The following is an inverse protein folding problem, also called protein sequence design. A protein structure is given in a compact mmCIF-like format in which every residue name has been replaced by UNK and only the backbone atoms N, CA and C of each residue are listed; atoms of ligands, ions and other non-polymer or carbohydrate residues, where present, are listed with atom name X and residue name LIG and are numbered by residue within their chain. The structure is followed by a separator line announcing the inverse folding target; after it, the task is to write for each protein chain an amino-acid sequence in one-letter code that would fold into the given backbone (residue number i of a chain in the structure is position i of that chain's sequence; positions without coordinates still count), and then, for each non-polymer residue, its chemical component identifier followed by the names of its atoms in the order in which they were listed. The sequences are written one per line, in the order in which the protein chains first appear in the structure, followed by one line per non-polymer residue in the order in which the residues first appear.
data_IF_926264512255
#
_entry.id   IF_926264512255
#
_cell.length_a   1.000
_cell.length_b   1.000
_cell.length_c   1.000
_cell.angle_alpha   90.00
_cell.angle_beta   90.00
_cell.angle_gamma   90.00
#
_symmetry.space_group_name_H-M   'P 1'
#
loop_
_entity.id
_entity.type
_entity.pdbx_description
1 polymer ?
#
# COMPACT_ATOMS: atom_id res chain seq x y z
N UNK A 1 -16.74 12.10 20.56
CA UNK A 1 -16.39 11.39 19.59
C UNK A 1 -16.34 12.29 17.78
N UNK A 2 -17.14 13.12 17.59
CA UNK A 2 -17.26 13.94 16.12
C UNK A 2 -16.05 14.12 15.99
N UNK A 3 -15.31 15.15 17.29
CA UNK A 3 -13.84 15.99 17.08
C UNK A 3 -12.66 15.25 16.90
N UNK A 4 -12.67 13.83 17.39
CA UNK A 4 -11.18 13.41 16.68
C UNK A 4 -11.06 13.09 15.87
N UNK A 5 -12.42 11.97 15.55
CA UNK A 5 -12.97 11.45 14.15
C UNK A 5 -12.27 12.53 12.92
N UNK A 6 -12.54 13.86 13.11
CA UNK A 6 -12.11 14.84 12.25
C UNK A 6 -10.38 15.49 12.27
N UNK A 7 -10.00 15.22 13.71
CA UNK A 7 -8.44 15.27 13.26
C UNK A 7 -7.79 14.30 12.77
N UNK A 8 -8.09 13.32 12.68
CA UNK A 8 -7.53 11.89 12.23
C UNK A 8 -7.91 12.28 10.73
N UNK A 9 -9.20 12.07 10.35
CA UNK A 9 -9.13 12.58 8.61
C UNK A 9 -8.23 13.75 8.37
N UNK A 10 -8.49 14.69 9.59
CA UNK A 10 -7.44 15.95 8.51
C UNK A 10 -5.42 15.92 8.56
N UNK A 11 -5.37 14.72 9.77
CA UNK A 11 -4.06 14.46 9.50
C UNK A 11 -3.78 13.38 8.33
N UNK A 12 -4.59 12.74 8.47
CA UNK A 12 -4.70 11.93 7.32
C UNK A 12 -4.74 12.78 5.71
N UNK A 13 -5.47 13.39 5.93
CA UNK A 13 -5.44 14.52 4.36
C UNK A 13 -4.04 14.91 4.16
N UNK A 14 -3.43 15.59 5.32
CA UNK A 14 -2.12 15.99 5.00
C UNK A 14 -0.90 15.31 4.62
N UNK A 15 -1.05 14.00 5.09
CA UNK A 15 0.15 12.83 4.85
C UNK A 15 -0.19 12.70 3.15
N UNK A 16 -1.69 12.41 2.63
CA UNK A 16 -1.68 11.74 1.19
C UNK A 16 -1.62 12.96 0.65
N UNK A 17 -2.14 14.26 0.77
CA UNK A 17 -2.14 15.28 -0.22
C UNK A 17 -0.44 15.76 -0.46
N UNK A 18 0.49 15.66 1.00
CA UNK A 18 1.86 15.44 0.76
C UNK A 18 2.49 14.37 0.16
N UNK A 19 1.96 13.48 0.20
CA UNK A 19 2.65 12.24 -0.27
C UNK A 19 2.46 12.20 -1.68
N UNK A 20 1.09 12.56 -2.31
CA UNK A 20 0.82 13.39 -3.61
C UNK A 20 1.90 14.29 -4.28
N UNK A 21 1.91 15.30 -3.52
CA UNK A 21 2.71 15.95 -4.18
C UNK A 21 4.16 15.69 -3.90
N UNK A 22 5.16 15.32 -3.08
CA UNK A 22 6.32 14.82 -2.88
C UNK A 22 6.10 13.41 -4.16
N UNK A 23 5.76 12.78 -4.13
CA UNK A 23 5.54 11.77 -5.69
C UNK A 23 5.59 11.85 -6.90
N UNK A 24 4.33 12.70 -6.87
CA UNK A 24 4.71 13.63 -8.32
C UNK A 24 5.43 14.87 -8.66
N UNK A 25 6.06 15.08 -7.80
CA UNK A 25 6.83 16.59 -8.49
C UNK A 25 8.47 15.94 -7.81
N UNK A 26 8.76 14.83 -7.27
CA UNK A 26 9.93 14.62 -6.89
C UNK A 26 10.93 14.83 -8.59
N UNK A 27 11.84 14.34 -8.76
CA UNK A 27 12.72 14.58 -8.01
C UNK A 27 13.07 16.14 -7.38
N UNK A 28 12.25 17.07 -8.31
CA UNK A 28 12.11 18.76 -7.94
C UNK A 28 13.46 19.24 -8.75
N UNK A 29 13.37 18.80 -9.85
CA UNK A 29 14.61 19.37 -10.86
C UNK A 29 14.28 21.04 -11.69
N UNK A 30 13.36 21.37 -11.51
CA UNK A 30 12.57 22.15 -11.75
C UNK A 30 13.47 23.13 -12.58
N UNK A 31 13.53 23.61 -14.34
CA UNK A 31 13.80 24.63 -15.09
C UNK A 31 12.84 25.40 -16.06
N UNK A 32 13.41 26.72 -16.40
CA UNK A 32 12.53 27.51 -17.04
C UNK A 32 12.60 27.05 -18.49
N UNK A 33 13.51 26.47 -19.13
CA UNK A 33 13.60 26.11 -20.51
C UNK A 33 11.81 25.33 -20.42
N UNK A 34 11.77 24.68 -19.62
CA UNK A 34 10.10 24.22 -19.61
C UNK A 34 8.85 24.93 -19.97
N UNK A 35 9.16 26.19 -19.36
CA UNK A 35 8.57 27.05 -19.59
C UNK A 35 7.62 27.73 -20.93
N UNK A 36 8.62 27.76 -22.10
CA UNK A 36 8.47 27.82 -23.23
C UNK A 36 7.81 27.19 -24.14
N UNK A 37 7.81 25.64 -23.69
CA UNK A 37 6.67 24.80 -24.49
C UNK A 37 5.40 25.08 -24.00
N UNK A 38 4.84 25.57 -22.62
CA UNK A 38 3.69 26.16 -22.36
C UNK A 38 3.17 27.11 -22.58
N UNK A 39 4.12 28.35 -22.99
CA UNK A 39 3.60 29.26 -23.96
C UNK A 39 2.94 28.88 -25.26
N UNK A 40 3.93 27.73 -25.82
CA UNK A 40 3.67 27.50 -27.26
C UNK A 40 2.48 26.66 -27.11
N UNK A 41 2.22 25.43 -26.28
CA UNK A 41 0.60 24.62 -26.57
C UNK A 41 -0.50 25.17 -25.87
N UNK A 42 -0.38 26.17 -24.77
CA UNK A 42 -1.96 27.14 -24.13
C UNK A 42 -2.58 25.66 -23.32
N UNK A 43 -2.71 24.50 -23.49
CA UNK A 43 -3.04 22.84 -23.00
C UNK A 43 -2.39 22.43 -22.42
N UNK A 44 -2.47 21.60 -21.26
CA UNK A 44 -1.83 20.61 -20.99
C UNK A 44 -1.52 20.15 -22.20
N UNK A 45 -0.34 18.98 -22.44
CA UNK A 45 -0.13 18.02 -23.66
C UNK A 45 -0.55 16.63 -23.37
N UNK A 46 -0.87 16.31 -24.59
CA UNK A 46 -2.01 15.41 -24.78
C UNK A 46 -0.82 14.00 -24.91
N UNK A 47 0.16 13.23 -23.64
CA UNK A 47 0.88 11.92 -23.80
C UNK A 47 -0.25 10.50 -23.74
N UNK A 48 1.20 9.84 -24.21
CA UNK A 48 0.36 8.79 -24.09
C UNK A 48 0.22 7.73 -22.91
N UNK A 49 -0.65 7.28 -22.52
CA UNK A 49 -1.57 7.04 -21.30
C UNK A 49 -1.51 5.13 -21.37
N UNK A 50 -0.70 4.78 -20.51
CA UNK A 50 -0.67 3.22 -20.33
C UNK A 50 -2.06 2.97 -19.80
N UNK A 51 -2.64 1.53 -19.65
CA UNK A 51 -3.45 1.24 -18.51
C UNK A 51 -2.95 1.46 -17.35
N UNK A 52 -1.80 1.29 -16.90
CA UNK A 52 -1.04 1.21 -15.55
C UNK A 52 -1.26 2.53 -15.10
N UNK A 53 -0.99 3.62 -15.87
CA UNK A 53 -0.79 4.80 -15.65
C UNK A 53 -2.41 5.67 -15.44
N UNK A 54 -2.85 5.00 -16.01
CA UNK A 54 -4.22 4.96 -16.04
C UNK A 54 -4.94 4.48 -14.14
N UNK A 55 -4.75 3.54 -13.93
CA UNK A 55 -5.13 2.74 -12.77
C UNK A 55 -4.62 3.32 -11.57
N UNK A 56 -2.61 3.81 -11.95
CA UNK A 56 -2.24 4.35 -10.86
C UNK A 56 -2.74 5.60 -10.44
N UNK A 57 -2.88 6.79 -11.33
CA UNK A 57 -3.38 7.98 -11.16
C UNK A 57 -4.65 7.56 -10.68
N UNK A 58 -5.56 7.01 -11.11
CA UNK A 58 -7.24 6.96 -10.56
C UNK A 58 -7.09 6.32 -9.12
N UNK A 59 -6.08 5.51 -8.82
CA UNK A 59 -5.97 5.34 -7.27
C UNK A 59 -5.24 5.58 -5.96
N UNK A 60 -4.24 6.63 -7.11
CA UNK A 60 -3.57 8.08 -5.95
C UNK A 60 -4.84 8.94 -5.59
N UNK A 61 -5.68 9.04 -6.00
CA UNK A 61 -6.68 9.94 -6.15
C UNK A 61 -7.78 9.57 -5.02
N UNK A 62 -8.33 8.81 -4.90
CA UNK A 62 -9.19 7.69 -4.17
C UNK A 62 -9.16 8.17 -2.59
N UNK A 63 -8.19 7.88 -2.21
CA UNK A 63 -7.79 8.67 -0.27
C UNK A 63 -7.61 9.84 -0.28
N UNK A 64 -7.91 10.47 -0.76
CA UNK A 64 -8.02 11.95 -1.08
C UNK A 64 -9.22 12.33 -0.67
N UNK A 65 -9.88 11.87 -1.97
CA UNK A 65 -11.39 12.06 -2.61
C UNK A 65 -12.04 11.68 -1.23
N UNK A 66 -11.38 10.47 -1.09
CA UNK A 66 -12.51 9.93 0.47
C UNK A 66 -12.24 11.21 1.12
N UNK A 67 -11.13 11.43 2.12
CA UNK A 67 -10.94 12.43 2.87
C UNK A 67 -11.52 13.50 3.26
N UNK A 68 -11.57 14.07 1.89
CA UNK A 68 -11.85 15.64 2.01
C UNK A 68 -13.37 15.48 1.87
N UNK A 69 -14.08 14.51 1.40
CA UNK A 69 -15.77 14.11 1.03
C UNK A 69 -16.08 13.56 2.62
N UNK A 70 -15.56 13.01 3.72
CA UNK A 70 -15.64 12.74 5.11
C UNK A 70 -15.51 14.15 5.70
N UNK A 71 -14.44 14.93 5.54
CA UNK A 71 -14.46 15.95 6.32
C UNK A 71 -15.64 17.15 5.77
N UNK A 72 -16.29 17.02 4.70
CA UNK A 72 -17.04 18.12 4.01
C UNK A 72 -18.63 17.53 4.50
N UNK A 73 -18.85 16.50 4.76
CA UNK A 73 -20.38 16.01 4.50
C UNK A 73 -20.70 16.61 5.77
N UNK A 74 -19.96 16.63 6.87
CA UNK A 74 -20.94 17.18 8.07
C UNK A 74 -21.45 18.48 8.08
N UNK A 75 -20.62 19.12 6.82
CA UNK A 75 -20.40 20.88 6.60
C UNK A 75 -21.68 21.05 5.94
N UNK A 76 -21.47 20.27 4.43
CA UNK A 76 -22.12 20.79 3.02
C UNK A 76 -23.59 19.98 2.72
N UNK A 77 -23.34 18.34 3.57
CA UNK A 77 -24.62 17.62 2.90
C UNK A 77 -23.50 16.77 1.96
N UNK A 78 -23.60 15.95 1.78
CA UNK A 78 -23.33 14.85 1.10
C UNK A 78 -23.37 14.73 -0.45
N UNK A 79 -23.87 15.45 -0.96
CA UNK A 79 -23.77 15.83 -2.66
C UNK A 79 -22.99 16.91 -3.26
N UNK A 80 -23.01 17.92 -2.07
CA UNK A 80 -22.00 18.76 -2.14
C UNK A 80 -20.42 18.53 -1.58
N UNK A 81 -20.57 17.72 -0.72
CA UNK A 81 -19.38 17.26 -0.48
C UNK A 81 -18.61 16.73 -0.98
N UNK A 82 -19.21 15.57 -1.82
CA UNK A 82 -18.64 15.32 -3.28
C UNK A 82 -18.05 15.86 -4.03
N UNK A 83 -19.35 17.10 -4.53
CA UNK A 83 -18.66 17.93 -5.55
C UNK A 83 -17.46 18.68 -5.30
N UNK A 84 -17.16 19.16 -3.80
CA UNK A 84 -16.41 19.92 -3.53
C UNK A 84 -15.11 19.01 -2.88
N UNK A 85 -15.21 17.86 -2.91
CA UNK A 85 -13.85 16.99 -3.34
C UNK A 85 -13.59 16.74 -4.02
N UNK A 86 -14.13 16.73 -5.49
CA UNK A 86 -13.80 16.00 -6.43
C UNK A 86 -13.03 17.75 -7.45
N UNK A 87 -13.79 18.82 -6.81
CA UNK A 87 -12.92 20.41 -7.31
C UNK A 87 -11.65 20.68 -6.91
N UNK A 88 -11.50 20.39 -4.98
CA UNK A 88 -10.29 20.18 -4.31
C UNK A 88 -9.62 19.61 -5.20
N UNK A 89 -9.88 18.41 -5.17
CA UNK A 89 -8.88 17.26 -6.36
C UNK A 89 -8.36 17.68 -7.35
N UNK A 90 -9.22 17.95 -8.25
CA UNK A 90 -9.11 18.77 -9.56
C UNK A 90 -8.09 19.86 -9.28
N UNK A 91 -8.13 20.57 -8.87
CA UNK A 91 -7.27 21.68 -8.69
C UNK A 91 -6.00 21.52 -8.06
N UNK A 92 -5.80 20.39 -7.42
CA UNK A 92 -4.32 20.36 -6.74
C UNK A 92 -3.87 19.17 -8.17
N UNK A 93 -4.56 18.46 -8.49
CA UNK A 93 -4.33 17.88 -9.91
C UNK A 93 -3.58 18.82 -11.07
N UNK A 94 -4.17 19.63 -11.55
CA UNK A 94 -4.15 20.79 -12.25
C UNK A 94 -2.85 21.58 -11.78
N UNK A 95 -2.92 21.69 -10.36
CA UNK A 95 -1.71 22.40 -9.83
C UNK A 95 -0.21 21.75 -9.71
N UNK A 96 -0.57 20.50 -10.06
CA UNK A 96 0.62 19.75 -10.23
C UNK A 96 1.34 19.38 -11.30
N UNK A 97 0.25 19.13 -12.26
CA UNK A 97 0.62 18.88 -13.68
C UNK A 97 1.20 20.14 -14.63
N UNK A 98 0.39 21.63 -14.05
CA UNK A 98 1.45 22.68 -13.98
C UNK A 98 2.49 23.00 -14.10
N UNK A 99 3.03 22.34 -12.25
CA UNK A 99 4.30 22.12 -11.86
C UNK A 99 4.98 21.44 -12.88
N UNK A 100 4.98 20.18 -13.35
CA UNK A 100 5.22 18.86 -14.02
C UNK A 100 5.97 19.65 -15.47
N UNK A 101 5.59 20.66 -15.90
CA UNK A 101 5.50 21.42 -16.81
C UNK A 101 7.16 22.01 -16.64
N UNK A 102 7.39 22.61 -15.63
CA UNK A 102 8.78 22.98 -15.12
C UNK A 102 9.80 22.09 -14.72
N UNK A 103 9.18 20.64 -14.48
CA UNK A 103 10.56 19.64 -13.63
C UNK A 103 10.55 19.07 -15.17
N UNK A 104 11.74 19.03 -15.06
CA UNK A 104 12.73 18.19 -16.45
C UNK A 104 12.68 16.73 -16.59
N UNK A 105 12.11 15.81 -15.60
CA UNK A 105 12.10 14.81 -15.55
C UNK A 105 10.97 14.14 -15.77
N UNK A 106 9.69 14.72 -15.53
CA UNK A 106 8.13 15.07 -15.34
C UNK A 106 7.33 15.14 -16.70
N UNK A 107 6.37 14.52 -17.07
CA UNK A 107 5.68 14.58 -18.62
C UNK A 107 4.45 15.06 -17.60
N UNK A 108 4.05 15.98 -17.99
CA UNK A 108 2.80 16.39 -17.42
C UNK A 108 1.48 15.76 -18.83
N UNK A 109 0.48 15.65 -18.40
CA UNK A 109 -0.41 14.70 -19.69
C UNK A 109 -1.99 15.20 -18.69
N UNK A 110 -3.00 16.24 -19.36
CA UNK A 110 -4.30 16.28 -19.62
C UNK A 110 -5.09 14.77 -19.15
N UNK A 111 -4.45 13.55 -19.46
CA UNK A 111 -5.31 12.37 -18.93
C UNK A 111 -4.91 12.24 -17.58
N UNK A 112 -3.22 12.37 -17.34
CA UNK A 112 -3.27 11.94 -15.63
C UNK A 112 -4.01 13.18 -15.07
N UNK A 113 -4.32 14.54 -15.03
CA UNK A 113 -5.41 15.46 -14.79
C UNK A 113 -6.58 14.85 -14.72
N UNK A 114 -7.07 14.12 -15.74
CA UNK A 114 -8.30 13.70 -15.89
C UNK A 114 -8.73 12.16 -15.00
N UNK A 115 -7.63 11.40 -15.11
CA UNK A 115 -7.44 10.08 -13.87
C UNK A 115 -7.55 10.53 -12.56
N UNK A 116 -6.67 11.46 -12.31
CA UNK A 116 -6.78 12.19 -10.98
C UNK A 116 -8.06 12.70 -10.56
N UNK A 117 -8.57 13.26 -10.94
CA UNK A 117 -10.06 14.06 -10.88
C UNK A 117 -11.39 12.64 -10.74
N UNK A 118 -11.03 11.44 -11.80
CA UNK A 118 -11.70 10.56 -11.46
C UNK A 118 -11.83 9.67 -10.07
N UNK A 119 -10.15 10.00 -9.69
CA UNK A 119 -10.26 8.96 -8.88
C UNK A 119 -10.37 10.01 -7.26
N UNK A 120 -10.16 11.38 -7.48
CA UNK A 120 -10.73 11.89 -6.35
C UNK A 120 -12.50 11.97 -6.27
N UNK A 121 -13.17 11.91 -7.07
CA UNK A 121 -14.89 12.10 -7.51
C UNK A 121 -15.17 10.43 -7.17
N UNK A 122 -14.36 9.27 -6.94
CA UNK A 122 -14.67 7.76 -6.92
C UNK A 122 -14.81 7.85 -5.35
N UNK A 123 -13.20 8.31 -5.02
CA UNK A 123 -13.26 7.83 -3.46
C UNK A 123 -14.01 9.11 -2.99
N UNK A 124 -14.98 10.12 -2.95
CA UNK A 124 -15.46 10.46 -2.62
C UNK A 124 -16.78 10.45 -2.07
N UNK A 125 -17.63 9.53 -3.72
CA UNK A 125 -18.46 8.62 -3.66
C UNK A 125 -18.60 7.19 -2.72
N UNK A 126 -17.44 7.09 -3.09
CA UNK A 126 -17.41 5.50 -2.31
C UNK A 126 -17.06 6.02 -0.30
N UNK A 127 -16.65 7.02 -0.16
CA UNK A 127 -16.99 7.52 1.17
C UNK A 127 -18.58 7.83 1.73
N UNK A 128 -19.40 8.41 0.63
CA UNK A 128 -20.49 8.86 1.11
C UNK A 128 -21.45 7.64 1.24
N UNK A 129 -20.79 6.24 0.00
CA UNK A 129 -21.51 5.05 -0.17
C UNK A 129 -21.54 4.41 1.68
N UNK A 130 -20.07 4.47 2.10
CA UNK A 130 -19.99 4.01 3.09
C UNK A 130 -20.54 4.49 4.74
N UNK A 131 -20.55 5.81 4.59
CA UNK A 131 -21.01 6.68 5.59
C UNK A 131 -22.73 6.46 5.68
N UNK A 132 -23.13 5.90 4.56
CA UNK A 132 -24.91 5.97 4.48
C UNK A 132 -24.87 4.15 4.78
N UNK A 133 -24.19 3.76 4.61
CA UNK A 133 -24.22 1.97 4.68
C UNK A 133 -23.62 1.51 6.70
N UNK A 134 -23.11 2.34 6.58
CA UNK A 134 -22.61 2.35 8.09
C UNK A 134 -23.90 2.56 8.92
N UNK A 135 -24.86 3.61 8.61
CA UNK A 135 -26.36 3.97 9.56
C UNK A 135 -26.70 3.01 9.49
N UNK A 136 -26.78 1.99 8.37
CA UNK A 136 -27.89 0.51 7.99
C UNK A 136 -27.39 -0.76 8.60
N UNK A 137 -26.13 -0.48 8.64
CA UNK A 137 -25.10 -1.87 9.42
C UNK A 137 -25.25 -1.70 10.71
N UNK A 138 -25.20 -2.40 11.68
CA UNK A 138 -25.39 -1.85 12.83
C UNK A 138 -24.16 -3.39 13.16
N UNK A 139 -24.09 -4.78 12.37
CA UNK A 139 -23.94 -5.90 12.99
C UNK A 139 -23.23 -6.41 12.07
N UNK A 140 -22.30 -6.10 10.64
CA UNK A 140 -21.79 -6.45 9.75
C UNK A 140 -20.35 -6.74 9.69
N UNK A 141 -19.53 -7.31 9.37
CA UNK A 141 -17.76 -7.79 9.33
C UNK A 141 -17.29 -6.32 8.29
N UNK A 142 -17.93 -5.62 7.87
CA UNK A 142 -17.43 -4.55 7.62
C UNK A 142 -17.42 -3.23 8.47
N UNK A 143 -18.03 -3.80 9.42
CA UNK A 143 -17.53 -2.04 11.03
C UNK A 143 -16.34 -3.15 11.27
N UNK A 144 -15.53 -4.32 10.88
CA UNK A 144 -14.29 -4.33 11.80
C UNK A 144 -13.11 -3.73 11.05
N UNK A 145 -13.65 -3.30 9.70
CA UNK A 145 -12.13 -2.82 8.96
C UNK A 145 -12.36 -1.28 9.40
N UNK A 146 -13.25 -0.80 9.73
CA UNK A 146 -13.69 0.31 10.16
C UNK A 146 -12.81 0.85 11.94
N UNK A 147 -13.22 -0.57 12.46
CA UNK A 147 -12.81 -0.15 14.32
C UNK A 147 -10.99 -0.47 14.26
N UNK A 148 -10.37 -1.17 13.38
CA UNK A 148 -9.17 -1.54 12.94
C UNK A 148 -8.31 -1.39 11.59
N UNK A 149 -8.02 0.30 11.48
CA UNK A 149 -8.14 0.56 10.40
C UNK A 149 -6.62 0.49 9.40
N UNK A 150 -5.72 0.29 10.82
CA UNK A 150 -4.50 -0.52 10.48
C UNK A 150 -4.25 -2.22 9.49
N UNK A 151 -5.28 -2.39 10.16
CA UNK A 151 -5.38 -4.12 10.47
C UNK A 151 -6.03 -4.20 8.65
N UNK A 152 -6.62 -3.36 8.70
CA UNK A 152 -7.39 -2.92 7.50
C UNK A 152 -6.20 -2.48 6.19
N UNK A 153 -5.48 -1.52 6.54
CA UNK A 153 -4.64 -1.03 5.95
C UNK A 153 -3.42 -2.11 5.73
N UNK A 154 -3.17 -3.27 6.24
CA UNK A 154 -2.00 -4.41 5.79
C UNK A 154 -2.65 -5.23 5.03
N UNK A 155 -3.64 -5.31 5.47
CA UNK A 155 -5.01 -6.63 4.26
C UNK A 155 -4.59 -5.97 2.93
N UNK A 156 -4.72 -4.47 3.04
CA UNK A 156 -5.04 -3.97 1.65
C UNK A 156 -3.90 -3.69 0.98
N UNK A 157 -2.24 -3.06 1.55
CA UNK A 157 -1.43 -3.47 1.06
C UNK A 157 -0.56 -4.73 0.68
N UNK A 158 -1.46 -6.33 1.02
CA UNK A 158 -0.99 -6.93 0.64
C UNK A 158 -2.06 -7.31 -0.69
N UNK A 159 -2.99 -7.01 -0.29
CA UNK A 159 -3.90 -7.50 -2.05
C UNK A 159 -3.31 -6.37 -3.47
N UNK A 160 -3.16 -5.18 -2.50
CA UNK A 160 -2.90 -4.09 -3.32
C UNK A 160 -1.29 -4.32 -4.68
N UNK A 161 -0.22 -5.30 -3.50
CA UNK A 161 1.32 -5.89 -4.26
C UNK A 161 0.78 -6.97 -4.91
N UNK A 162 -0.50 -7.53 -4.49
CA UNK A 162 -0.86 -8.68 -5.09
C UNK A 162 -0.97 -8.15 -6.60
N UNK A 163 -1.96 -7.35 -6.71
CA UNK A 163 -2.83 -7.01 -7.58
C UNK A 163 -2.23 -5.60 -8.47
N UNK A 164 -1.53 -5.01 -8.18
CA UNK A 164 -0.52 -3.80 -8.93
C UNK A 164 0.08 -4.33 -10.20
N UNK A 165 -0.45 -3.48 -11.09
CA UNK A 165 -0.65 -2.23 -11.34
C UNK A 165 -2.21 -1.80 -11.53
N UNK A 166 -3.04 -2.99 -11.30
CA UNK A 166 -4.55 -2.51 -11.47
C UNK A 166 -5.55 -2.74 -12.63
N UNK A 167 -4.18 -2.96 -13.93
CA UNK A 167 -4.16 -3.17 -15.51
C UNK A 167 -5.39 -4.03 -15.72
N UNK A 168 -6.47 -3.37 -16.21
CA UNK A 168 -7.58 -4.91 -16.49
C UNK A 168 -6.99 -5.47 -18.06
N UNK A 169 -7.08 -6.32 -17.81
CA UNK A 169 -7.48 -7.90 -18.90
C UNK A 169 -8.43 -7.58 -19.73
N UNK A 170 -7.77 -7.11 -20.73
CA UNK A 170 -9.24 -7.07 -22.19
C UNK A 170 -9.62 -7.64 -23.02
N UNK A 171 -8.51 -8.85 -22.92
CA UNK A 171 -8.50 -10.07 -23.74
C UNK A 171 -8.53 -11.02 -23.37
N UNK A 172 -9.08 -12.12 -23.88
CA UNK A 172 -9.38 -13.30 -23.12
C UNK A 172 -8.21 -14.60 -23.11
N UNK A 173 -7.56 -14.25 -24.50
CA UNK A 173 -5.64 -14.48 -24.43
C UNK A 173 -4.92 -13.96 -23.34
N UNK A 174 -5.28 -12.97 -22.71
CA UNK A 174 -4.43 -12.31 -21.40
C UNK A 174 -4.95 -13.27 -19.95
N UNK A 175 -6.08 -13.40 -20.18
CA UNK A 175 -6.68 -14.61 -18.97
C UNK A 175 -6.18 -16.06 -19.21
N UNK A 176 -6.10 -16.31 -20.15
CA UNK A 176 -5.28 -18.20 -20.58
C UNK A 176 -3.97 -17.83 -20.36
N UNK A 177 -3.32 -16.55 -20.28
CA UNK A 177 -1.80 -16.76 -20.08
C UNK A 177 -1.43 -16.78 -18.89
N UNK A 178 -2.45 -15.91 -18.38
CA UNK A 178 -2.47 -16.28 -16.56
C UNK A 178 -2.25 -17.57 -15.69
N UNK A 179 -2.63 -18.67 -17.04
CA UNK A 179 -2.63 -20.05 -15.81
C UNK A 179 -1.38 -20.60 -16.48
N UNK A 180 -0.30 -20.08 -17.40
CA UNK A 180 0.62 -20.78 -18.24
C UNK A 180 1.52 -21.07 -17.32
N UNK A 181 2.40 -20.19 -16.33
CA UNK A 181 3.20 -20.59 -15.46
C UNK A 181 3.24 -22.34 -14.62
N UNK A 182 1.86 -22.23 -14.20
CA UNK A 182 1.13 -23.25 -13.72
C UNK A 182 1.59 -24.74 -14.40
N UNK A 183 1.58 -24.62 -15.27
CA UNK A 183 2.43 -25.92 -16.47
C UNK A 183 3.39 -25.69 -17.02
N UNK A 184 4.18 -24.59 -16.89
CA UNK A 184 5.89 -23.98 -17.13
C UNK A 184 6.71 -24.95 -16.11
N UNK A 185 7.42 -25.69 -17.03
CA UNK A 185 8.40 -26.77 -15.99
C UNK A 185 9.71 -25.80 -15.56
N UNK A 186 9.18 -25.16 -14.62
CA UNK A 186 10.51 -24.13 -13.81
C UNK A 186 10.67 -24.42 -12.39
N UNK A 187 11.30 -24.05 -11.46
CA UNK A 187 11.95 -24.50 -10.37
C UNK A 187 11.30 -23.49 -10.02
N UNK A 188 10.90 -24.73 -8.04
CA UNK A 188 10.20 -23.97 -7.50
C UNK A 188 10.80 -23.04 -6.31
N UNK A 189 10.94 -22.44 -6.36
CA UNK A 189 11.12 -21.08 -4.98
C UNK A 189 10.81 -21.16 -4.00
N UNK A 190 11.88 -21.61 -3.08
CA UNK A 190 11.57 -21.82 -1.83
C UNK A 190 11.47 -20.27 -0.74
N UNK A 191 12.15 -19.06 -1.38
CA UNK A 191 11.72 -17.53 -0.83
C UNK A 191 10.36 -17.57 -0.90
N UNK A 192 10.16 -17.47 -2.14
CA UNK A 192 8.73 -17.22 -2.75
C UNK A 192 7.89 -17.66 -1.96
N UNK A 193 7.76 -18.87 -2.27
CA UNK A 193 6.69 -19.79 -1.30
C UNK A 193 6.92 -19.97 0.63
N UNK A 194 7.87 -19.31 1.31
CA UNK A 194 8.19 -18.64 2.45
C UNK A 194 7.42 -17.54 2.49
N UNK A 195 7.71 -16.72 1.36
CA UNK A 195 7.48 -14.80 1.46
C UNK A 195 5.83 -15.18 1.67
N UNK A 196 4.79 -16.20 0.66
CA UNK A 196 3.78 -16.18 0.52
C UNK A 196 2.99 -16.48 1.89
N UNK A 197 3.24 -17.82 1.99
CA UNK A 197 3.09 -18.54 3.17
C UNK A 197 3.11 -17.81 4.68
N UNK A 198 3.98 -17.05 4.71
CA UNK A 198 3.88 -16.06 5.96
C UNK A 198 3.09 -14.97 6.19
N UNK A 199 3.17 -14.27 4.79
CA UNK A 199 2.44 -13.47 4.77
C UNK A 199 0.94 -13.58 4.84
N UNK A 200 0.43 -14.83 4.47
CA UNK A 200 -0.81 -15.21 4.59
C UNK A 200 -1.57 -15.62 5.83
N UNK A 201 -0.04 -16.19 6.50
CA UNK A 201 -0.43 -16.81 8.20
C UNK A 201 -0.51 -15.45 8.53
N UNK A 202 0.29 -14.14 8.73
CA UNK A 202 -0.10 -13.04 9.45
C UNK A 202 -1.24 -12.25 8.57
N UNK A 203 -1.45 -12.31 7.95
CA UNK A 203 -2.91 -11.40 7.52
C UNK A 203 -4.09 -12.65 7.67
N UNK A 204 -4.04 -14.03 8.47
CA UNK A 204 -4.86 -14.74 9.20
C UNK A 204 -5.34 -14.49 10.43
N UNK A 205 -3.90 -13.43 11.00
CA UNK A 205 -4.34 -12.86 12.09
C UNK A 205 -4.67 -11.51 12.25
N UNK A 206 -4.55 -10.71 11.12
CA UNK A 206 -5.07 -9.60 10.91
C UNK A 206 -6.36 -9.55 10.62
N UNK A 207 -6.88 -10.75 9.89
CA UNK A 207 -8.29 -11.19 9.45
C UNK A 207 -8.97 -11.24 10.97
N UNK A 208 -8.36 -12.07 11.49
CA UNK A 208 -9.12 -12.45 13.39
C UNK A 208 -9.51 -11.10 14.02
N UNK A 209 -8.60 -10.16 13.68
CA UNK A 209 -8.64 -8.78 14.28
C UNK A 209 -10.10 -8.14 13.44
N UNK A 210 -9.95 -8.17 12.51
CA UNK A 210 -11.18 -7.31 11.69
C UNK A 210 -12.49 -7.99 11.72
N UNK A 211 -12.28 -9.69 11.69
CA UNK A 211 -13.44 -9.99 11.80
C UNK A 211 -13.49 -11.36 12.97
N UNK A 212 -13.41 -11.42 14.10
CA UNK A 212 -13.90 -11.95 15.45
C UNK A 212 -14.55 -13.59 14.99
N UNK A 213 -13.88 -14.69 15.34
CA UNK A 213 -14.69 -15.79 14.93
C UNK A 213 -14.37 -16.31 13.34
N UNK A 214 -14.19 -15.30 12.41
CA UNK A 214 -14.43 -15.59 11.21
C UNK A 214 -12.78 -15.09 9.96
N UNK A 215 -12.21 -15.10 10.82
CA UNK A 215 -10.83 -14.97 10.98
C UNK A 215 -10.31 -15.83 9.16
N UNK A 216 -10.43 -17.28 9.17
CA UNK A 216 -10.50 -18.20 7.72
C UNK A 216 -11.10 -17.82 6.65
N UNK A 217 -12.62 -17.42 7.34
CA UNK A 217 -13.25 -17.36 5.90
C UNK A 217 -12.87 -15.94 5.18
N UNK A 218 -12.69 -14.77 5.75
CA UNK A 218 -12.00 -13.73 5.51
C UNK A 218 -10.65 -13.59 4.75
N UNK A 219 -9.96 -14.85 5.10
CA UNK A 219 -8.59 -14.65 4.39
C UNK A 219 -8.74 -15.04 3.54
N UNK A 220 -9.23 -16.25 3.38
CA UNK A 220 -9.86 -17.42 2.25
C UNK A 220 -10.35 -16.22 1.51
N UNK A 221 -11.54 -15.19 1.27
CA UNK A 221 -11.86 -14.26 0.78
C UNK A 221 -10.87 -13.25 0.17
N UNK A 222 -9.71 -12.94 1.10
CA UNK A 222 -9.23 -12.41 0.66
C UNK A 222 -7.82 -12.88 -0.50
N UNK A 223 -7.20 -14.24 0.01
CA UNK A 223 -6.97 -15.21 -0.89
C UNK A 223 -7.73 -15.41 -2.50
N UNK A 224 -8.66 -15.42 -2.69
CA UNK A 224 -10.23 -15.31 -3.69
C UNK A 224 -10.13 -14.59 -4.65
N UNK A 225 -9.89 -13.26 -3.78
CA UNK A 225 -9.92 -11.77 -4.56
C UNK A 225 -8.30 -11.29 -5.12
N UNK A 226 -7.39 -12.14 -4.39
CA UNK A 226 -6.16 -12.22 -5.54
C UNK A 226 -6.02 -12.83 -6.87
N UNK A 227 -6.41 -14.53 -6.47
CA UNK A 227 -6.25 -15.50 -7.40
C UNK A 227 -7.14 -14.48 -9.06
N UNK A 228 -8.98 -14.12 -8.72
CA UNK A 228 -9.45 -13.55 -9.65
C UNK A 228 -8.34 -12.36 -10.07
N UNK A 229 -8.36 -11.77 -9.33
CA UNK A 229 -7.50 -10.28 -10.02
C UNK A 229 -5.77 -10.76 -10.81
N UNK A 230 -5.06 -12.13 -10.30
CA UNK A 230 -4.58 -12.19 -10.82
C UNK A 230 -4.61 -13.14 -12.19
N UNK A 231 -5.87 -13.23 -12.76
CA UNK A 231 -6.82 -13.50 -14.15
C UNK A 231 -7.42 -12.49 -14.52
N UNK A 232 -7.82 -11.40 -13.95
CA UNK A 232 -8.38 -10.33 -14.40
C UNK A 232 -7.52 -9.33 -14.99
N UNK A 233 -6.73 -9.15 -14.38
CA UNK A 233 -5.30 -7.79 -14.86
C UNK A 233 -4.46 -8.41 -15.33
N UNK A 234 -4.02 -7.51 -16.51
CA UNK A 234 -3.13 -7.32 -17.60
C UNK A 234 -1.38 -7.85 -16.93
N UNK A 235 -0.78 -8.89 -17.31
CA UNK A 235 0.66 -8.86 -17.51
C UNK A 235 0.63 -9.98 -15.51
N UNK A 236 -0.47 -10.51 -15.02
CA UNK A 236 -0.33 -10.63 -14.01
C UNK A 236 -0.38 -12.39 -14.11
N UNK A 237 0.02 -13.57 -13.53
CA UNK A 237 0.11 -14.92 -13.54
C UNK A 237 0.03 -15.83 -12.17
N UNK A 238 -0.77 -16.59 -12.11
CA UNK A 238 -0.62 -17.53 -10.98
C UNK A 238 0.93 -18.01 -11.02
N UNK A 239 1.26 -18.02 -9.80
CA UNK A 239 2.15 -18.81 -9.11
C UNK A 239 1.69 -20.03 -7.90
N UNK A 240 2.91 -20.95 -8.68
CA UNK A 240 2.64 -22.46 -8.12
C UNK A 240 3.02 -21.96 -6.36
N UNK A 241 4.08 -21.47 -5.89
CA UNK A 241 4.60 -21.06 -4.81
C UNK A 241 3.93 -20.00 -4.36
N UNK A 242 3.05 -19.29 -4.51
CA UNK A 242 1.76 -18.35 -3.93
C UNK A 242 0.56 -19.42 -3.60
N UNK A 243 0.58 -20.40 -4.88
CA UNK A 243 -0.82 -21.06 -4.60
C UNK A 243 -0.36 -22.00 -2.84
N UNK A 244 0.74 -22.77 -2.89
CA UNK A 244 1.36 -23.80 -2.09
C UNK A 244 1.62 -22.95 -0.61
N UNK A 245 1.57 -21.41 -1.25
CA UNK A 245 1.85 -20.23 0.16
C UNK A 245 0.24 -20.46 0.74
N UNK A 246 -0.76 -19.93 -0.20
CA UNK A 246 -2.26 -19.81 0.48
C UNK A 246 -2.68 -21.30 1.35
N UNK A 247 -2.51 -22.53 0.18
CA UNK A 247 -2.63 -23.53 1.27
C UNK A 247 -2.16 -24.02 2.28
N UNK A 248 -0.47 -23.71 2.43
CA UNK A 248 -0.11 -24.10 3.32
C UNK A 248 -0.60 -22.74 4.90
N UNK A 249 -0.38 -21.22 4.52
CA UNK A 249 -1.76 -20.34 5.76
C UNK A 249 -2.72 -21.08 5.90
N UNK A 250 -3.92 -21.37 4.61
CA UNK A 250 -5.00 -22.06 5.63
C UNK A 250 -4.69 -23.55 6.31
N UNK A 251 -4.17 -24.37 5.65
CA UNK A 251 -3.28 -25.89 6.85
C UNK A 251 -2.71 -25.27 8.29
N UNK A 252 -2.19 -24.15 8.24
CA UNK A 252 -2.01 -23.88 9.62
C UNK A 252 -2.72 -23.09 10.19
N UNK A 253 -3.65 -22.57 9.79
CA UNK A 253 -4.56 -20.94 10.42
C UNK A 253 -5.06 -21.80 11.35
N UNK A 254 -5.40 -23.19 11.94
CA UNK A 254 -6.06 -23.63 12.99
C UNK A 254 -5.02 -23.93 13.74
N UNK A 255 -4.03 -24.47 13.66
CA UNK A 255 -3.14 -25.10 14.45
C UNK A 255 -2.19 -23.43 15.56
N UNK A 256 -1.97 -22.65 14.34
CA UNK A 256 -1.86 -20.92 14.97
C UNK A 256 -2.68 -20.36 15.74
N UNK A 257 -4.41 -20.72 15.62
CA UNK A 257 -5.54 -19.79 16.12
C UNK A 257 -5.68 -20.65 17.74
N UNK A 258 -4.86 -22.13 18.05
CA UNK A 258 -4.62 -22.67 19.45
C UNK A 258 -3.63 -21.88 19.94
N UNK A 259 -2.89 -21.47 19.58
CA UNK A 259 -1.67 -20.65 19.91
C UNK A 259 -2.60 -19.53 20.87
N UNK A 260 -1.40 -18.91 22.36
CA UNK A 260 -2.06 -17.67 22.75
C UNK A 260 -1.67 -16.69 21.92
N UNK A 261 -2.40 -15.46 22.05
CA UNK A 261 -2.23 -14.88 20.28
C UNK A 261 -1.18 -13.81 20.06
N UNK A 262 -0.50 -13.53 21.80
CA UNK A 262 1.01 -13.33 21.76
C UNK A 262 2.40 -14.31 21.49
N UNK A 263 1.95 -15.34 21.97
CA UNK A 263 2.52 -16.36 21.32
C UNK A 263 2.84 -16.70 19.55
N UNK A 264 1.63 -16.73 19.22
CA UNK A 264 1.74 -16.55 17.71
C UNK A 264 2.42 -15.24 16.59
N UNK A 265 1.44 -13.97 17.25
CA UNK A 265 1.96 -12.85 17.14
C UNK A 265 3.96 -12.44 17.36
N UNK A 266 4.90 -13.21 18.02
CA UNK A 266 5.73 -13.66 18.29
C UNK A 266 7.07 -14.54 17.19
N UNK A 267 5.85 -15.72 17.16
CA UNK A 267 6.60 -16.34 16.16
C UNK A 267 6.15 -15.65 14.60
N UNK A 268 5.57 -15.50 14.16
CA UNK A 268 5.23 -14.35 13.02
C UNK A 268 5.81 -13.24 12.97
N UNK A 269 6.23 -12.25 13.64
CA UNK A 269 7.15 -11.48 13.75
C UNK A 269 8.48 -11.76 13.70
N UNK A 270 9.21 -12.59 14.30
CA UNK A 270 9.99 -13.33 14.09
C UNK A 270 10.54 -13.81 12.77
N UNK A 271 9.74 -14.68 12.59
CA UNK A 271 9.86 -15.56 11.23
C UNK A 271 9.69 -14.06 10.43
N UNK A 272 8.59 -13.38 10.30
CA UNK A 272 8.64 -11.98 9.55
C UNK A 272 9.98 -10.92 8.93
N UNK A 273 10.81 -10.88 10.58
CA UNK A 273 11.82 -10.21 10.60
C UNK A 273 13.30 -11.43 9.72
N UNK A 274 13.29 -12.67 9.81
CA UNK A 274 14.18 -13.33 9.29
C UNK A 274 13.99 -13.46 7.83
N UNK A 275 12.89 -13.43 7.75
CA UNK A 275 12.41 -13.20 6.34
C UNK A 275 13.03 -11.82 5.61
N UNK A 276 13.07 -10.96 6.02
CA UNK A 276 13.44 -9.54 5.15
C UNK A 276 14.85 -9.59 5.52
N UNK A 277 15.11 -9.70 6.95
CA UNK A 277 16.40 -10.17 6.65
C UNK A 277 17.65 -10.80 5.85
N UNK A 278 16.91 -11.94 5.45
CA UNK A 278 17.35 -13.27 3.82
C UNK A 278 17.42 -12.67 2.78
N UNK A 279 16.14 -11.83 2.58
CA UNK A 279 15.70 -11.40 0.99
C UNK A 279 16.37 -9.92 0.74
N UNK A 280 16.56 -9.12 2.34
CA UNK A 280 17.51 -8.10 2.02
C UNK A 280 18.74 -8.15 2.10
N UNK A 281 19.40 -9.62 2.03
CA UNK A 281 21.03 -9.53 2.42
C UNK A 281 21.62 -10.68 1.87
N UNK A 282 20.65 -11.11 0.86
CA UNK A 282 20.91 -12.17 -0.35
C UNK A 282 21.91 -11.56 -1.43
N UNK A 283 22.77 -12.43 -1.71
CA UNK A 283 23.65 -13.18 -1.32
C UNK A 283 24.59 -13.53 -0.06
N UNK A 284 24.61 -12.56 0.46
CA UNK A 284 25.88 -12.43 1.59
C UNK A 284 26.74 -12.06 0.97
N UNK A 285 26.69 -11.56 -0.06
CA UNK A 285 28.32 -11.26 -0.60
C UNK A 285 28.68 -9.74 -0.09
N UNK A 286 29.49 -10.08 0.31
CA UNK A 286 29.42 -8.40 1.48
C UNK A 286 31.07 -7.74 0.67
N UNK A 287 31.22 -7.08 0.26
CA UNK A 287 32.06 -5.62 -0.05
C UNK A 287 33.06 -4.87 1.02
N UNK A 288 34.62 -5.08 0.92
CA UNK A 288 34.80 -4.15 1.80
C UNK A 288 34.82 -2.90 2.40
N UNK A 289 34.04 -2.12 1.02
CA UNK A 289 34.10 -0.74 0.86
C UNK A 289 32.76 -0.75 0.98
N UNK A 290 31.56 0.50 1.56
CA UNK A 290 29.97 0.23 1.98
C UNK A 290 30.06 1.10 0.72
N UNK A 291 28.29 1.32 0.09
CA UNK A 291 28.10 2.07 -1.13
C UNK A 291 27.76 3.17 -0.25
N UNK A 292 26.50 4.29 -0.76
CA UNK A 292 26.17 5.23 -0.56
C UNK A 292 24.60 4.84 0.11
N UNK A 293 24.66 5.40 1.36
CA UNK A 293 23.36 4.94 2.15
C UNK A 293 22.31 6.43 1.92
N UNK A 294 20.54 5.98 0.97
CA UNK A 294 20.05 7.11 0.44
C UNK A 294 19.38 7.27 1.79
N UNK A 295 19.55 8.54 2.71
CA UNK A 295 18.80 9.33 3.18
C UNK A 295 17.23 9.90 2.99
N UNK A 296 17.20 10.19 1.65
CA UNK A 296 15.77 11.00 1.19
C UNK A 296 15.14 9.26 0.66
N UNK A 297 13.37 9.33 1.37
CA UNK A 297 12.88 8.18 1.34
C UNK A 297 12.66 8.32 -0.08
N UNK A 298 12.24 7.00 -0.79
CA UNK A 298 11.59 6.90 -2.10
C UNK A 298 12.68 7.36 -3.21
N UNK A 299 13.77 7.30 -2.97
CA UNK A 299 14.81 7.91 -3.90
C UNK A 299 14.92 7.49 -4.72
N UNK A 300 14.97 5.81 -5.06
CA UNK A 300 15.20 4.83 -6.30
C UNK A 300 13.84 4.52 -6.50
N UNK A 301 12.91 4.55 -5.99
CA UNK A 301 11.43 4.18 -6.59
C UNK A 301 10.65 5.72 -7.16
N UNK A 302 11.43 6.67 -6.84
CA UNK A 302 10.99 7.79 -7.60
C UNK A 302 11.73 7.83 -8.99
N UNK A 303 13.12 7.48 -8.93
CA UNK A 303 14.22 8.27 -10.01
C UNK A 303 13.66 6.76 -11.31
N UNK A 304 13.02 5.86 -10.56
CA UNK A 304 12.34 5.24 -12.26
C UNK A 304 11.22 5.17 -11.68
N UNK A 305 10.16 6.11 -13.01
CA UNK A 305 8.98 5.83 -12.72
C UNK A 305 8.00 4.44 -13.87
N UNK A 306 7.50 3.79 -13.17
CA UNK A 306 7.35 2.63 -13.49
C UNK A 306 6.10 1.77 -12.62
N UNK A 307 4.81 1.09 -13.31
CA UNK A 307 4.06 0.67 -12.78
C UNK A 307 4.46 -0.38 -11.56
N UNK A 308 5.79 -1.01 -11.59
CA UNK A 308 6.51 -2.06 -10.62
C UNK A 308 6.71 -0.96 -9.40
N UNK A 309 6.62 0.34 -9.29
CA UNK A 309 6.97 1.36 -8.23
C UNK A 309 5.84 0.97 -7.30
N UNK A 310 4.97 0.63 -7.69
CA UNK A 310 3.55 0.89 -7.12
C UNK A 310 2.93 -0.30 -6.09
N UNK A 311 3.71 -1.53 -6.81
CA UNK A 311 3.39 -3.11 -6.25
C UNK A 311 4.32 -2.77 -4.87
N UNK A 312 5.87 -2.62 -5.57
CA UNK A 312 6.97 -2.14 -4.39
C UNK A 312 6.50 -1.75 -3.39
N UNK A 313 6.07 -0.22 -3.22
CA UNK A 313 5.49 0.33 -2.36
C UNK A 313 4.59 0.01 -1.02
N UNK A 314 3.63 -1.22 -1.87
CA UNK A 314 2.35 -1.82 -1.23
C UNK A 314 3.16 -2.83 -0.50
N UNK A 315 4.33 -3.69 -1.35
CA UNK A 315 4.73 -4.75 -0.57
C UNK A 315 5.89 -3.98 1.12
N UNK A 316 6.30 -3.11 0.82
CA UNK A 316 7.15 -2.36 1.71
C UNK A 316 6.21 -1.68 3.16
N UNK A 317 5.08 -1.01 2.73
CA UNK A 317 4.02 -0.72 3.57
C UNK A 317 3.48 -2.17 4.47
N UNK A 318 3.09 -3.37 3.89
CA UNK A 318 3.03 -4.40 4.22
C UNK A 318 3.96 -5.26 5.25
N UNK A 319 5.12 -5.44 4.61
CA UNK A 319 6.55 -5.63 5.31
C UNK A 319 6.59 -4.80 6.57
N UNK A 320 6.86 -4.10 6.08
CA UNK A 320 7.38 -2.53 7.58
C UNK A 320 6.13 -2.67 8.52
N UNK A 321 4.85 -2.52 7.80
CA UNK A 321 3.27 -2.46 8.66
C UNK A 321 3.10 -3.57 9.54
N UNK A 322 3.27 -4.88 9.20
CA UNK A 322 3.06 -5.99 9.81
C UNK A 322 4.68 -6.34 10.39
N UNK A 323 5.32 -6.20 10.61
CA UNK A 323 6.52 -6.33 11.61
C UNK A 323 6.00 -5.73 12.60
N UNK A 324 5.99 -4.45 12.69
CA UNK A 324 5.75 -3.41 13.93
C UNK A 324 4.09 -4.07 14.67
N UNK A 325 3.24 -4.08 13.82
CA UNK A 325 1.97 -4.46 14.18
C UNK A 325 1.93 -5.57 15.08
N UNK A 326 2.68 -6.73 14.19
CA UNK A 326 2.70 -8.12 15.21
C UNK A 326 3.60 -8.20 16.32
N UNK A 327 4.67 -7.38 16.42
CA UNK A 327 5.40 -6.97 17.87
C UNK A 327 4.75 -6.21 18.80
N UNK A 328 3.44 -5.42 18.30
CA UNK A 328 2.83 -4.72 18.92
C UNK A 328 1.68 -6.10 19.72
N UNK A 329 1.16 -6.79 18.90
CA UNK A 329 0.24 -7.74 19.64
C UNK A 329 1.00 -8.99 20.22
N UNK A 330 2.29 -8.74 19.61
CA UNK A 330 3.18 -9.86 20.72
C UNK A 330 3.05 -9.36 22.39
N UNK A 331 2.54 -7.98 22.89
CA UNK A 331 2.26 -7.86 24.03
C UNK A 331 3.20 -6.36 24.68
N UNK A 332 4.08 -6.38 23.11
CA UNK A 332 4.80 -4.97 23.43
C UNK A 332 3.88 -3.58 23.25
N UNK A 333 4.98 -2.96 23.94
CA UNK A 333 4.16 -1.43 24.00
C UNK A 333 4.31 -0.97 22.48
N UNK A 334 3.60 0.14 22.06
CA UNK A 334 3.60 0.33 20.44
C UNK A 334 4.81 1.57 20.16
N UNK A 335 5.46 1.83 21.28
CA UNK A 335 6.57 2.64 21.11
C UNK A 335 8.24 1.70 21.32
N UNK A 336 7.68 0.86 22.09
CA UNK A 336 9.07 -0.21 21.96
C UNK A 336 8.95 -1.54 20.48
N UNK A 337 7.80 -1.26 19.97
CA UNK A 337 7.53 -2.38 19.29
C UNK A 337 7.57 -1.40 17.78
N UNK A 338 7.80 -0.04 17.79
CA UNK A 338 7.86 0.74 16.50
C UNK A 338 9.50 0.70 16.60
N UNK A 339 10.02 1.14 17.82
CA UNK A 339 11.48 1.24 18.14
C UNK A 339 12.42 0.00 17.32
N UNK A 340 11.56 -1.20 17.88
CA UNK A 340 12.40 -3.10 17.42
C UNK A 340 12.23 -2.66 16.23
N UNK A 341 11.21 -2.67 15.46
CA UNK A 341 10.76 -2.99 13.92
C UNK A 341 11.64 -2.04 13.20
N UNK A 342 11.44 -0.58 13.34
CA UNK A 342 12.17 0.25 12.92
C UNK A 342 13.81 0.16 12.76
N UNK A 343 14.01 -0.41 13.81
CA UNK A 343 15.31 -0.80 14.12
C UNK A 343 16.19 -1.82 13.34
N UNK A 344 15.69 -2.87 13.83
CA UNK A 344 15.84 -4.03 12.88
C UNK A 344 15.78 -3.80 11.45
N UNK A 345 15.12 -2.96 10.71
CA UNK A 345 14.96 -3.32 9.45
C UNK A 345 16.12 -1.76 9.11
N UNK A 346 16.08 -1.14 9.94
CA UNK A 346 17.47 -0.28 9.72
C UNK A 346 18.68 -0.89 9.59
N UNK A 347 18.96 -1.49 10.72
CA UNK A 347 19.91 -2.56 10.64
C UNK A 347 20.02 -3.18 9.32
N UNK A 348 19.10 -3.76 8.58
CA UNK A 348 19.33 -4.39 7.36
C UNK A 348 19.81 -3.76 6.57
N UNK A 349 18.91 -2.69 6.19
CA UNK A 349 19.08 -1.88 5.24
C UNK A 349 20.66 -0.87 5.51
N UNK A 350 20.96 -0.84 6.73
CA UNK A 350 22.72 -0.40 6.95
C UNK A 350 23.35 -1.22 6.68
N UNK A 351 23.05 -2.47 6.84
CA UNK A 351 24.10 -3.51 6.02
C UNK A 351 23.93 -4.24 4.59
N UNK A 352 22.76 -3.48 3.89
CA UNK A 352 22.88 -3.39 2.81
C UNK A 352 24.20 -2.43 1.58
N UNK A 353 24.58 -1.92 2.39
CA UNK A 353 25.60 -0.68 2.25
C UNK A 353 26.89 -1.71 1.66
N UNK A 354 27.54 -2.70 1.89
CA UNK A 354 28.18 -3.54 1.94
C UNK A 354 27.73 -4.52 0.86
N UNK A 355 26.29 -4.44 0.33
CA UNK A 355 26.31 -5.39 -0.81
C UNK A 355 26.20 -5.07 -2.18
N UNK A 356 26.58 -5.44 -3.07
CA UNK A 356 27.16 -5.12 -4.56
C UNK A 356 25.42 -4.68 -5.20
N UNK A 357 24.80 -3.75 -5.71
CA UNK A 357 23.97 -3.45 -6.43
C UNK A 357 22.70 -3.38 -5.68
N UNK A 358 22.46 -3.42 -4.19
CA UNK A 358 21.68 -3.31 -3.49
C UNK A 358 21.51 -1.69 -3.13
N UNK A 359 20.06 -1.53 -3.17
CA UNK A 359 20.19 0.29 -2.85
C UNK A 359 19.70 0.17 -1.32
N UNK A 360 20.57 1.02 -0.67
CA UNK A 360 20.26 0.82 1.04
C UNK A 360 19.65 2.31 0.85
N UNK A 361 18.11 1.91 1.30
CA UNK A 361 17.56 3.70 1.84
C UNK A 361 16.62 3.77 3.36
N UNK A 362 16.33 4.91 3.87
CA UNK A 362 15.15 4.92 4.69
C UNK A 362 13.89 4.98 4.70
N UNK A 363 13.80 4.58 3.27
CA UNK A 363 12.12 4.20 3.36
C UNK A 363 11.25 3.16 4.02
N UNK A 364 11.92 2.05 4.37
CA UNK A 364 11.36 0.72 5.37
C UNK A 364 11.24 1.43 6.84
N UNK A 365 12.61 1.79 6.96
CA UNK A 365 12.22 2.13 8.39
C UNK A 365 11.57 3.18 8.56
N UNK A 366 11.42 4.12 7.90
CA UNK A 366 10.12 5.30 8.12
C UNK A 366 8.92 4.65 7.94
N UNK A 367 8.25 3.61 7.07
CA UNK A 367 7.12 3.31 6.71
C UNK A 367 7.06 2.54 8.37
N UNK A 368 8.35 1.62 8.41
CA UNK A 368 7.93 1.04 10.30
C UNK A 368 7.58 2.04 11.43
N UNK A 369 8.43 3.37 11.17
CA UNK A 369 7.54 4.65 12.38
C UNK A 369 6.29 4.80 11.85
N UNK A 370 5.83 5.20 10.68
CA UNK A 370 4.87 5.67 10.53
C UNK A 370 3.63 4.73 10.82
N UNK A 371 3.91 3.38 10.85
CA UNK A 371 2.89 2.38 11.26
C UNK A 371 2.82 2.16 12.55
N UNK A 372 3.85 2.19 13.20
CA UNK A 372 3.47 2.73 14.93
C UNK A 372 3.25 3.95 15.12
N UNK A 373 3.34 4.80 14.51
CA UNK A 373 2.61 6.18 14.76
C UNK A 373 1.18 5.62 14.47
N UNK A 374 0.47 5.04 13.54
CA UNK A 374 -0.42 4.78 13.28
C UNK A 374 -1.29 3.81 13.94
N UNK A 375 -0.98 2.85 14.48
CA UNK A 375 -1.14 1.93 15.82
C UNK A 375 -1.44 2.73 16.72
N UNK A 376 -0.30 3.84 17.26
CA UNK A 376 -0.39 5.00 18.77
C UNK A 376 -2.26 5.59 18.44
N UNK A 377 -1.95 6.02 17.32
CA UNK A 377 -3.38 7.05 17.05
C UNK A 377 -4.72 5.73 17.19
N UNK A 378 -4.85 4.94 16.79
CA UNK A 378 -5.90 4.28 16.28
C UNK A 378 -5.80 3.00 17.07
N UNK A 379 -5.29 2.27 17.46
CA UNK A 379 -5.59 1.09 18.43
C UNK A 379 -5.40 1.45 19.85
N UNK A 380 -5.28 2.80 20.45
CA UNK A 380 -5.38 3.04 22.20
C UNK A 380 -6.23 3.39 23.04
N UNK A 381 -7.16 3.13 22.38
CA UNK A 381 -9.06 3.16 22.39
C UNK A 381 -9.56 1.45 22.96
N UNK A 382 -9.13 0.75 22.52
CA UNK A 382 -9.55 -0.89 22.57
C UNK A 382 -8.86 -1.59 23.67
N UNK A 383 -8.19 -0.60 24.92
CA UNK A 383 -8.02 -1.35 26.20
C UNK A 383 -8.51 -0.93 27.49
N UNK A 384 -9.71 -0.17 27.43
CA UNK A 384 -10.61 -0.01 28.67
C UNK A 384 -12.21 -0.67 28.35
N UNK A 385 -12.34 -2.02 28.53
CA UNK A 385 -13.80 -2.51 28.67
C UNK A 385 -13.72 -4.18 28.64
#
# INVERSE_FOLDING_TARGET
MISYDRRIAASLLAVITFLIVFGSLYPFSFSLEGAEGLARAGVLPQAGTTRSDVAANVLLYVPLGACLAWLLAGRFGGTLAVLTATLIGAALSFAIETAQLYETRRVSSLADFACNTAGAFAGACLALAIARTRRNLHSSSFAGLLRHPVAAALLFSWIGFRLAPFAPALDPGEWASAFAPLFAGGAFTATAFLAHALAWLALTVVCGRLAPGHAVPLAAGGMAVVLAGRILFADMALEREELAGMATALALASPLARLPRAHAARLLAAALFLLIAWTGLWPFDFQVAPDRFAFLPFEESLSQYRAANLADMFLRCFTSGSLVWLLAQAGRSVLVATSLGAGAIFAVELLQTWLPGQTAEITDSLLAVCAGGLIAVFEREGGTG
#
